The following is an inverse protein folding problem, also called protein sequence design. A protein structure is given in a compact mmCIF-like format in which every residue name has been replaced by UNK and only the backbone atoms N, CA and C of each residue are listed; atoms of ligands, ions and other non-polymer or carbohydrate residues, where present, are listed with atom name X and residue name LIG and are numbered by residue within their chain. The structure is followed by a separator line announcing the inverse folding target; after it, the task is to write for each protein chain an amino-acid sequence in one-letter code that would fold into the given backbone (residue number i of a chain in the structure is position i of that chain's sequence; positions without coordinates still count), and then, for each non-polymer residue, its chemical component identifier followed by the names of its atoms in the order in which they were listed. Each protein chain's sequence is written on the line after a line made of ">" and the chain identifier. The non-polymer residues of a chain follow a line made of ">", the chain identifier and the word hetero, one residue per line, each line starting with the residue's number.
data_IF_202012584403
#
_entry.id   IF_202012584403
#
_cell.length_a   1.000
_cell.length_b   1.000
_cell.length_c   1.000
_cell.angle_alpha   90.00
_cell.angle_beta   90.00
_cell.angle_gamma   90.00
#
_symmetry.space_group_name_H-M   'P 1'
#
loop_
_entity.id
_entity.type
_entity.pdbx_description
1 polymer ?
#
# COMPACT_ATOMS: atom_id res chain seq x y z
N UNK A 1 -36.03 -62.10 14.35
CA UNK A 1 -37.73 -63.08 14.44
C UNK A 1 -37.05 -61.90 12.82
N UNK A 2 -36.90 -62.53 11.71
CA UNK A 2 -38.38 -63.14 10.58
C UNK A 2 -38.91 -62.40 9.96
N UNK A 3 -39.04 -61.83 8.67
CA UNK A 3 -38.39 -63.21 7.51
C UNK A 3 -38.22 -62.09 6.33
N UNK A 4 -37.18 -62.19 5.35
CA UNK A 4 -37.51 -62.77 4.14
C UNK A 4 -38.14 -62.70 2.93
N UNK A 5 -37.82 -61.75 1.83
CA UNK A 5 -38.16 -61.97 0.32
C UNK A 5 -37.42 -61.05 -0.35
N UNK A 6 -36.72 -61.86 -1.29
CA UNK A 6 -36.70 -63.01 -2.34
C UNK A 6 -37.67 -62.60 -3.33
N UNK A 7 -36.66 -62.58 -4.74
CA UNK A 7 -37.20 -62.33 -6.14
C UNK A 7 -36.30 -61.52 -7.22
N UNK A 8 -35.45 -61.85 -7.82
CA UNK A 8 -35.08 -62.53 -8.87
C UNK A 8 -35.38 -61.88 -9.97
N UNK A 9 -35.37 -61.69 -11.02
CA UNK A 9 -34.16 -61.57 -12.29
C UNK A 9 -34.86 -61.02 -13.28
N UNK A 10 -33.09 -60.55 -13.94
CA UNK A 10 -33.24 -60.46 -15.60
C UNK A 10 -31.85 -60.32 -16.38
N UNK A 11 -31.31 -60.98 -17.29
CA UNK A 11 -30.34 -60.86 -18.50
C UNK A 11 -29.42 -60.25 -18.43
N UNK A 12 -28.20 -60.93 -18.32
CA UNK A 12 -27.36 -61.43 -19.60
C UNK A 12 -27.04 -60.88 -20.60
N UNK A 13 -25.96 -60.68 -20.88
CA UNK A 13 -25.26 -60.21 -22.06
C UNK A 13 -24.79 -59.04 -22.55
N UNK A 14 -23.84 -58.45 -22.57
CA UNK A 14 -22.76 -58.14 -23.64
C UNK A 14 -21.44 -57.92 -23.41
N UNK A 15 -20.61 -59.24 -24.30
CA UNK A 15 -19.50 -59.53 -24.27
C UNK A 15 -18.86 -58.49 -24.97
N UNK A 16 -17.95 -57.14 -24.59
CA UNK A 16 -16.71 -56.82 -26.04
C UNK A 16 -15.46 -57.09 -24.93
N UNK A 17 -14.87 -57.48 -25.65
CA UNK A 17 -13.25 -57.94 -25.70
C UNK A 17 -12.50 -56.48 -25.96
N UNK A 18 -11.07 -56.39 -24.94
CA UNK A 18 -10.39 -55.07 -24.69
C UNK A 18 -9.11 -56.27 -24.35
N UNK A 19 -8.46 -56.61 -24.68
CA UNK A 19 -6.78 -57.42 -24.66
C UNK A 19 -6.14 -55.94 -23.58
N UNK A 20 -4.99 -57.08 -22.65
CA UNK A 20 -4.35 -55.93 -21.75
C UNK A 20 -3.42 -55.35 -21.75
N UNK A 21 -3.33 -54.47 -23.07
CA UNK A 21 -2.45 -53.17 -22.96
C UNK A 21 -1.63 -52.47 -21.71
N UNK A 22 -0.56 -53.09 -21.45
CA UNK A 22 0.84 -52.73 -20.95
C UNK A 22 0.78 -51.19 -20.10
N UNK A 23 0.56 -51.66 -18.48
CA UNK A 23 0.50 -50.27 -17.72
C UNK A 23 1.88 -49.70 -18.43
N UNK A 24 3.25 -50.38 -18.46
CA UNK A 24 4.41 -49.67 -18.71
C UNK A 24 4.31 -49.01 -19.78
N UNK A 25 3.45 -48.18 -20.70
CA UNK A 25 3.02 -47.51 -21.53
C UNK A 25 2.60 -46.36 -21.15
N UNK A 26 1.65 -46.35 -20.51
CA UNK A 26 1.46 -45.03 -19.56
C UNK A 26 2.23 -43.95 -18.63
N UNK A 27 3.10 -45.04 -18.05
CA UNK A 27 4.31 -44.38 -17.29
C UNK A 27 5.59 -43.37 -18.30
N UNK A 28 5.99 -43.65 -19.39
CA UNK A 28 6.90 -43.50 -20.52
C UNK A 28 6.16 -41.95 -20.85
N UNK A 29 5.16 -41.76 -20.81
CA UNK A 29 4.57 -40.53 -21.71
C UNK A 29 4.22 -39.11 -20.04
N UNK A 30 4.30 -39.88 -19.32
CA UNK A 30 4.33 -39.29 -18.07
C UNK A 30 6.08 -38.51 -17.66
N UNK A 31 6.36 -39.48 -18.15
CA UNK A 31 8.14 -38.63 -17.71
C UNK A 31 8.83 -37.72 -18.60
N UNK A 32 8.61 -38.29 -19.83
CA UNK A 32 8.97 -36.81 -21.39
C UNK A 32 7.64 -35.50 -21.01
N UNK A 33 6.69 -35.33 -19.70
CA UNK A 33 6.19 -34.03 -19.73
C UNK A 33 6.33 -33.35 -18.77
N UNK A 34 7.81 -33.88 -17.92
CA UNK A 34 8.27 -33.50 -17.03
C UNK A 34 9.37 -32.16 -17.43
N UNK A 35 10.33 -32.18 -18.65
CA UNK A 35 11.71 -32.03 -19.07
C UNK A 35 11.48 -31.05 -19.75
N UNK A 36 10.10 -29.87 -20.16
CA UNK A 36 10.16 -28.73 -20.96
C UNK A 36 9.34 -27.85 -19.86
N UNK A 37 9.73 -26.87 -19.06
CA UNK A 37 9.02 -25.69 -18.49
C UNK A 37 7.72 -24.79 -19.46
N UNK A 38 6.65 -25.32 -19.01
CA UNK A 38 5.36 -24.79 -19.95
C UNK A 38 5.29 -23.40 -18.89
N UNK A 39 6.24 -22.83 -18.30
CA UNK A 39 6.32 -21.74 -17.60
C UNK A 39 6.45 -20.24 -18.33
N UNK A 40 7.07 -20.50 -19.24
CA UNK A 40 7.68 -19.08 -20.25
C UNK A 40 6.99 -18.75 -21.08
N UNK A 41 5.51 -19.96 -21.45
CA UNK A 41 4.82 -19.02 -21.83
C UNK A 41 3.73 -18.24 -21.49
N UNK A 42 3.19 -18.95 -20.71
CA UNK A 42 2.09 -18.49 -19.51
C UNK A 42 2.35 -16.92 -19.06
N UNK A 43 3.70 -16.92 -18.56
CA UNK A 43 4.47 -15.59 -18.65
C UNK A 43 4.52 -14.25 -19.82
N UNK A 44 4.33 -14.72 -20.67
CA UNK A 44 4.73 -13.57 -21.73
C UNK A 44 3.24 -13.44 -22.09
N UNK A 45 2.11 -14.37 -21.97
CA UNK A 45 0.30 -14.40 -22.25
C UNK A 45 0.27 -13.16 -21.39
N UNK A 46 0.45 -13.20 -20.28
CA UNK A 46 -0.15 -12.28 -18.72
C UNK A 46 0.91 -11.20 -19.11
N UNK A 47 1.62 -10.98 -19.47
CA UNK A 47 2.62 -9.19 -20.06
C UNK A 47 2.08 -8.49 -20.99
N UNK A 48 1.44 -9.72 -22.22
CA UNK A 48 0.99 -8.76 -23.14
C UNK A 48 -0.27 -8.29 -22.97
N UNK A 49 -1.24 -8.57 -21.48
CA UNK A 49 -2.51 -7.84 -21.82
C UNK A 49 -1.72 -6.96 -20.23
N UNK A 50 -0.57 -6.69 -20.02
CA UNK A 50 -0.16 -6.00 -18.91
C UNK A 50 -0.55 -4.49 -19.37
N UNK A 51 -0.74 -4.02 -20.12
CA UNK A 51 -0.67 -2.82 -21.06
C UNK A 51 -2.16 -2.03 -21.24
N UNK A 52 -2.82 -3.02 -21.63
CA UNK A 52 -4.55 -2.29 -21.19
C UNK A 52 -4.72 -2.06 -19.51
N UNK A 53 -4.42 -3.23 -18.62
CA UNK A 53 -4.15 -3.12 -17.28
C UNK A 53 -3.63 -2.25 -16.56
N UNK A 54 -2.73 -1.57 -17.25
CA UNK A 54 -1.98 -0.44 -16.63
C UNK A 54 -2.75 0.87 -17.13
N UNK A 55 -3.28 0.85 -17.85
CA UNK A 55 -4.05 1.78 -18.45
C UNK A 55 -5.57 2.22 -18.08
N UNK A 56 -5.74 0.87 -17.48
CA UNK A 56 -7.18 0.89 -16.57
C UNK A 56 -6.94 0.91 -15.30
N UNK A 57 -5.49 0.76 -14.64
CA UNK A 57 -5.17 1.12 -13.38
C UNK A 57 -4.83 2.29 -13.00
N UNK A 58 -4.38 3.24 -14.08
CA UNK A 58 -4.09 5.09 -14.19
C UNK A 58 -5.49 5.49 -14.30
N UNK A 59 -6.07 5.24 -15.15
CA UNK A 59 -7.45 5.96 -15.12
C UNK A 59 -8.34 5.47 -13.81
N UNK A 60 -8.48 4.48 -13.29
CA UNK A 60 -8.38 4.23 -11.79
C UNK A 60 -7.72 4.95 -10.64
N UNK A 61 -6.63 5.32 -10.93
CA UNK A 61 -5.74 5.78 -9.83
C UNK A 61 -6.10 6.81 -10.22
N UNK A 62 -5.76 7.61 -10.99
CA UNK A 62 -6.39 8.66 -11.43
C UNK A 62 -7.78 9.35 -11.12
N UNK A 63 -8.92 8.72 -11.13
CA UNK A 63 -9.74 8.83 -10.57
C UNK A 63 -10.07 8.95 -9.18
N UNK A 64 -9.48 7.68 -8.57
CA UNK A 64 -9.40 7.96 -7.03
C UNK A 64 -8.84 9.34 -6.49
N UNK A 65 -7.65 10.00 -7.12
CA UNK A 65 -7.05 11.09 -7.25
C UNK A 65 -8.21 12.47 -7.42
N UNK A 66 -8.64 12.16 -7.97
CA UNK A 66 -10.03 13.11 -8.38
C UNK A 66 -11.17 12.76 -7.46
N UNK A 67 -11.25 11.93 -6.67
CA UNK A 67 -12.36 11.78 -6.05
C UNK A 67 -12.16 12.13 -4.75
N UNK A 68 -10.91 11.92 -4.45
CA UNK A 68 -10.04 12.20 -2.76
C UNK A 68 -9.51 14.02 -3.06
N UNK A 69 -9.37 13.97 -4.20
CA UNK A 69 -9.44 15.59 -4.62
C UNK A 69 -10.64 16.51 -4.08
N UNK A 70 -11.92 16.01 -4.80
CA UNK A 70 -13.18 16.54 -4.64
C UNK A 70 -13.54 16.25 -3.06
N UNK A 71 -13.46 15.33 -2.33
CA UNK A 71 -13.40 15.05 -1.14
C UNK A 71 -12.69 15.91 -0.43
N UNK A 72 -11.06 16.10 -0.54
CA UNK A 72 -10.40 17.22 -0.11
C UNK A 72 -10.85 18.59 -0.32
N UNK A 73 -11.38 19.01 -1.23
CA UNK A 73 -11.94 20.43 -1.81
C UNK A 73 -13.38 20.10 -0.86
N UNK A 74 -14.08 19.25 -0.80
CA UNK A 74 -15.31 19.63 0.41
C UNK A 74 -15.00 19.85 1.94
N UNK A 75 -14.88 21.29 2.69
CA UNK A 75 -14.30 21.52 3.92
C UNK A 75 -15.42 20.79 4.37
N UNK A 76 -14.52 19.88 5.65
CA UNK A 76 -14.88 18.95 6.63
C UNK A 76 -15.54 19.61 7.00
N UNK A 77 -17.41 19.81 6.80
CA UNK A 77 -17.92 20.78 7.84
C UNK A 77 -18.66 19.79 8.80
N UNK A 78 -17.86 19.01 9.08
CA UNK A 78 -18.92 18.01 10.33
C UNK A 78 -18.12 16.86 10.70
N UNK A 79 -17.95 16.53 11.81
CA UNK A 79 -17.04 15.50 12.55
C UNK A 79 -18.18 14.46 12.75
N UNK A 80 -18.16 13.14 12.68
CA UNK A 80 -19.03 12.33 13.39
C UNK A 80 -17.61 11.65 15.03
N UNK A 81 -18.62 12.11 15.96
CA UNK A 81 -18.63 11.74 17.55
C UNK A 81 -18.11 9.94 16.98
N UNK A 82 -17.71 9.43 17.89
CA UNK A 82 -17.31 7.75 18.22
C UNK A 82 -18.74 7.75 18.89
N UNK A 83 -19.60 8.77 19.37
CA UNK A 83 -21.01 8.56 20.15
C UNK A 83 -21.73 8.44 19.00
N UNK A 84 -21.52 8.44 17.86
CA UNK A 84 -22.16 9.09 16.56
C UNK A 84 -22.76 10.19 16.21
N UNK A 85 -22.67 11.25 17.03
CA UNK A 85 -23.58 12.52 16.72
C UNK A 85 -22.23 13.48 15.96
N UNK A 86 -23.04 13.99 14.67
CA UNK A 86 -22.46 14.79 13.88
C UNK A 86 -22.04 16.39 14.40
N UNK A 87 -21.03 17.07 14.70
CA UNK A 87 -20.80 18.54 15.19
C UNK A 87 -20.39 19.10 13.90
N UNK A 88 -21.09 20.16 13.70
CA UNK A 88 -20.24 21.25 12.44
C UNK A 88 -19.07 21.88 13.13
N UNK A 89 -18.35 21.83 12.24
CA UNK A 89 -16.90 22.37 12.01
C UNK A 89 -17.03 23.85 11.98
N UNK A 90 -16.24 24.68 12.88
CA UNK A 90 -15.86 26.13 12.45
C UNK A 90 -15.68 26.61 11.23
N UNK A 91 -16.08 27.89 10.58
CA UNK A 91 -15.22 27.81 9.21
C UNK A 91 -13.93 28.69 9.47
N UNK A 92 -13.55 29.33 11.13
CA UNK A 92 -12.24 29.16 11.35
C UNK A 92 -11.40 28.35 11.54
N UNK A 93 -10.25 28.43 11.15
CA UNK A 93 -9.48 26.84 11.37
C UNK A 93 -8.62 26.95 12.82
N UNK A 94 -8.55 28.16 13.12
CA UNK A 94 -8.24 28.10 14.84
C UNK A 94 -9.52 27.13 15.83
N UNK A 95 -10.81 27.82 15.82
CA UNK A 95 -11.62 27.53 16.33
C UNK A 95 -11.91 25.56 16.10
N UNK A 96 -12.00 25.81 14.43
CA UNK A 96 -11.86 24.33 14.26
C UNK A 96 -10.53 23.26 14.81
N UNK A 97 -9.55 23.50 15.31
CA UNK A 97 -8.78 23.06 15.81
C UNK A 97 -8.84 22.94 17.59
N UNK A 98 -9.57 23.76 17.60
CA UNK A 98 -10.34 23.55 19.45
C UNK A 98 -11.23 23.10 19.84
N UNK A 99 -12.39 22.46 18.63
CA UNK A 99 -13.53 21.73 18.38
C UNK A 99 -12.73 20.27 18.81
N UNK A 100 -12.06 19.92 17.64
CA UNK A 100 -11.01 18.76 17.70
C UNK A 100 -10.28 18.73 18.62
N UNK A 101 -9.86 19.33 19.14
CA UNK A 101 -8.94 19.26 20.83
C UNK A 101 -9.97 18.65 22.07
N UNK A 102 -11.09 19.41 21.75
CA UNK A 102 -11.67 18.75 23.25
C UNK A 102 -12.76 18.00 22.96
N UNK A 103 -13.59 17.54 21.61
CA UNK A 103 -13.72 16.44 21.37
C UNK A 103 -13.09 15.74 21.09
N UNK A 104 -11.43 15.02 20.72
CA UNK A 104 -10.95 14.08 21.32
C UNK A 104 -9.89 13.78 22.94
N UNK A 105 -10.22 14.89 23.54
CA UNK A 105 -10.32 14.90 24.86
C UNK A 105 -8.94 14.90 24.82
N UNK A 106 -8.17 15.78 24.25
CA UNK A 106 -6.38 16.10 24.55
C UNK A 106 -6.20 16.61 26.18
N UNK A 107 -5.70 15.83 26.83
CA UNK A 107 -4.91 16.16 27.78
C UNK A 107 -3.78 16.83 27.44
N UNK A 108 -3.26 18.30 27.98
CA UNK A 108 -2.31 18.90 27.91
C UNK A 108 -0.80 18.09 28.05
N UNK A 109 -1.11 16.86 28.72
CA UNK A 109 0.10 15.77 29.10
C UNK A 109 0.46 15.14 27.43
N UNK A 110 -0.85 15.12 26.99
CA UNK A 110 -0.51 13.81 25.89
C UNK A 110 -0.52 15.19 24.68
N UNK A 111 -1.12 16.01 24.67
CA UNK A 111 -0.34 17.22 23.47
C UNK A 111 1.65 17.27 23.53
N UNK A 112 2.02 17.47 25.11
CA UNK A 112 3.18 17.30 24.40
C UNK A 112 3.94 16.46 24.58
N UNK A 113 3.62 14.80 24.81
CA UNK A 113 4.41 14.15 24.01
C UNK A 113 4.11 13.39 23.00
N UNK A 114 2.89 14.24 21.94
CA UNK A 114 2.46 13.94 20.79
C UNK A 114 3.68 15.03 20.00
N UNK A 115 3.90 16.22 20.67
CA UNK A 115 5.03 16.96 19.81
C UNK A 115 6.28 16.44 20.37
N UNK A 116 6.43 15.91 21.24
CA UNK A 116 7.95 15.03 21.09
C UNK A 116 7.97 13.84 20.58
N UNK A 117 7.04 12.77 20.36
CA UNK A 117 7.14 12.19 19.63
C UNK A 117 7.18 12.45 17.90
N UNK A 118 6.40 13.25 17.62
CA UNK A 118 6.59 14.10 16.28
C UNK A 118 7.91 14.74 15.75
N UNK A 119 8.48 14.95 16.81
CA UNK A 119 9.94 15.47 16.72
C UNK A 119 11.39 14.53 15.97
N UNK A 120 10.68 13.48 17.31
CA UNK A 120 11.72 12.54 16.98
C UNK A 120 11.35 11.39 15.84
N UNK A 121 10.32 11.50 15.10
CA UNK A 121 10.29 10.97 14.32
C UNK A 121 10.89 11.65 12.92
N UNK A 122 10.48 12.68 13.15
CA UNK A 122 10.90 13.36 11.98
C UNK A 122 12.56 13.67 12.01
N UNK A 123 13.29 13.61 12.81
CA UNK A 123 15.01 13.32 13.00
C UNK A 123 14.97 11.81 12.57
N UNK A 124 14.68 10.79 13.02
CA UNK A 124 14.32 9.60 12.80
C UNK A 124 14.49 9.41 11.60
N UNK A 125 13.28 9.89 10.71
CA UNK A 125 13.30 10.02 9.37
C UNK A 125 14.36 10.45 8.37
N UNK A 126 14.67 11.98 8.90
CA UNK A 126 16.13 12.24 8.50
C UNK A 126 16.61 11.46 8.91
N UNK A 127 17.43 11.17 9.72
CA UNK A 127 18.54 10.11 9.73
C UNK A 127 18.67 9.32 9.15
N UNK A 128 17.52 8.10 9.16
CA UNK A 128 16.99 7.02 8.56
C UNK A 128 17.81 6.75 6.83
N UNK A 129 17.08 8.36 5.77
CA UNK A 129 17.10 8.43 4.92
C UNK A 129 18.53 8.68 4.75
N UNK A 130 19.14 9.90 5.50
CA UNK A 130 20.57 10.02 5.45
C UNK A 130 21.65 8.82 5.49
N UNK A 131 21.46 7.61 6.28
CA UNK A 131 22.26 6.37 6.62
C UNK A 131 21.70 5.51 5.29
N UNK A 132 20.67 5.43 4.31
CA UNK A 132 20.34 4.99 3.49
C UNK A 132 21.22 5.43 2.37
N UNK A 133 21.07 7.10 2.05
CA UNK A 133 21.55 7.01 1.14
C UNK A 133 22.84 6.63 0.89
N UNK A 134 23.64 7.13 2.35
CA UNK A 134 25.23 7.15 2.37
C UNK A 134 25.32 5.17 2.38
N UNK A 135 24.63 4.43 2.86
CA UNK A 135 25.04 2.78 2.41
C UNK A 135 24.63 3.15 0.90
N UNK A 136 23.64 3.64 0.29
CA UNK A 136 24.05 3.52 -1.49
C UNK A 136 24.50 4.45 -2.44
N UNK A 137 25.36 4.85 -1.29
CA UNK A 137 26.65 5.45 -2.28
C UNK A 137 28.00 4.46 -2.45
N UNK A 138 28.06 3.99 -0.77
CA UNK A 138 29.02 3.12 -0.51
C UNK A 138 29.00 1.92 -1.23
N UNK A 139 27.69 1.35 -1.70
CA UNK A 139 27.19 0.11 -2.79
C UNK A 139 27.93 0.35 -3.74
N UNK A 140 27.14 1.84 -4.61
CA UNK A 140 27.80 1.95 -6.10
C UNK A 140 29.40 1.79 -6.19
N UNK A 141 30.33 1.96 -5.28
CA UNK A 141 31.88 1.65 -5.82
C UNK A 141 31.93 0.19 -5.75
N UNK A 142 31.01 -0.86 -4.84
CA UNK A 142 31.36 -2.33 -4.62
C UNK A 142 30.57 -2.85 -5.85
N UNK A 143 29.17 -2.56 -6.49
CA UNK A 143 28.52 -2.86 -7.56
C UNK A 143 29.08 -3.11 -8.86
N UNK A 144 28.97 -4.05 -9.62
CA UNK A 144 29.18 -3.59 -11.16
C UNK A 144 28.32 -2.35 -11.81
N UNK A 145 28.94 -1.90 -13.17
CA UNK A 145 28.86 -0.65 -13.12
C UNK A 145 27.31 -0.69 -13.86
N UNK A 146 27.10 -2.09 -14.18
CA UNK A 146 25.38 -2.21 -15.37
C UNK A 146 24.70 -1.58 -14.10
N UNK A 147 24.53 -2.34 -12.98
CA UNK A 147 23.78 -2.08 -11.93
C UNK A 147 23.93 -0.88 -11.12
N UNK A 148 24.57 -0.08 -11.17
CA UNK A 148 24.63 1.46 -10.82
C UNK A 148 23.75 2.18 -11.94
N UNK A 149 23.26 2.33 -12.80
CA UNK A 149 22.26 2.61 -13.58
C UNK A 149 20.77 2.39 -12.97
N UNK A 150 20.67 1.53 -12.22
CA UNK A 150 19.10 1.47 -11.94
C UNK A 150 19.63 1.55 -10.12
N UNK A 151 20.56 1.50 -9.52
CA UNK A 151 20.54 1.88 -7.99
C UNK A 151 20.34 3.64 -8.07
N UNK A 152 20.82 4.41 -8.91
CA UNK A 152 20.80 5.81 -9.10
C UNK A 152 19.45 6.43 -8.81
N UNK A 153 18.52 6.08 -9.55
CA UNK A 153 16.94 6.33 -9.41
C UNK A 153 16.55 5.79 -8.45
N UNK A 154 16.75 4.57 -7.57
CA UNK A 154 16.40 3.63 -6.87
C UNK A 154 16.26 4.72 -5.83
N UNK A 155 17.90 4.80 -5.28
CA UNK A 155 17.91 6.02 -4.27
C UNK A 155 17.56 7.38 -4.64
N UNK A 156 17.30 7.62 -5.47
CA UNK A 156 16.42 9.30 -5.52
C UNK A 156 15.29 9.06 -5.32
N UNK A 157 14.22 7.57 -5.35
CA UNK A 157 12.94 8.15 -4.82
C UNK A 157 13.13 7.26 -3.62
N UNK A 158 14.00 6.86 -2.66
CA UNK A 158 13.90 6.87 -1.72
C UNK A 158 14.07 8.07 -0.52
N UNK A 159 15.51 9.00 -1.37
CA UNK A 159 15.76 10.65 -0.67
C UNK A 159 14.13 11.57 -0.62
N UNK A 160 13.53 11.16 -2.27
CA UNK A 160 12.43 11.91 -2.66
C UNK A 160 10.86 11.63 -0.83
N UNK A 161 11.06 10.18 -0.85
CA UNK A 161 10.38 9.47 -0.01
C UNK A 161 10.94 10.07 1.33
N UNK A 162 11.53 10.25 1.98
CA UNK A 162 12.28 10.40 3.00
C UNK A 162 12.29 12.07 3.26
N UNK A 163 12.22 12.91 2.34
CA UNK A 163 11.82 14.03 2.05
C UNK A 163 10.44 14.37 2.68
N UNK A 164 9.59 13.62 1.76
CA UNK A 164 7.83 13.88 1.71
C UNK A 164 7.55 13.58 2.87
N UNK A 165 8.27 12.08 3.55
CA UNK A 165 7.84 12.08 5.17
C UNK A 165 8.69 13.30 5.95
N UNK A 166 9.38 13.56 6.04
CA UNK A 166 9.67 14.41 6.71
C UNK A 166 8.85 15.66 6.74
N UNK A 167 8.53 16.67 5.66
CA UNK A 167 7.34 17.74 5.67
C UNK A 167 6.70 17.43 5.71
N UNK A 168 5.94 16.08 6.00
CA UNK A 168 4.24 15.72 6.11
C UNK A 168 4.55 15.46 8.38
N UNK A 169 5.45 15.23 8.74
CA UNK A 169 6.20 15.76 10.36
C UNK A 169 6.23 16.93 10.53
N UNK A 170 6.97 17.55 9.68
CA UNK A 170 6.86 19.06 9.82
C UNK A 170 5.85 19.96 9.91
N UNK A 171 4.80 19.74 9.05
CA UNK A 171 3.63 20.24 9.24
C UNK A 171 2.58 19.57 10.12
N UNK A 172 2.78 18.77 10.41
CA UNK A 172 1.86 18.40 11.74
C UNK A 172 2.92 18.38 12.64
N UNK A 173 3.80 18.97 13.20
CA UNK A 173 4.14 19.52 14.13
C UNK A 173 3.81 21.48 14.51
N UNK A 174 3.69 21.47 12.95
CA UNK A 174 3.56 23.19 13.08
C UNK A 174 2.18 23.42 13.28
N UNK A 175 0.71 22.44 12.82
CA UNK A 175 -0.30 22.59 13.37
C UNK A 175 -0.12 22.26 14.58
N UNK A 176 0.01 21.26 15.09
CA UNK A 176 -0.12 21.63 17.04
C UNK A 176 0.10 22.38 17.87
N UNK A 177 1.51 23.21 17.20
CA UNK A 177 2.16 24.27 18.04
C UNK A 177 1.11 25.44 17.54
N UNK A 178 0.99 25.62 16.68
CA UNK A 178 -0.08 26.79 16.16
C UNK A 178 -1.22 26.99 16.70
N UNK A 179 -1.87 25.58 16.98
CA UNK A 179 -3.35 25.33 16.99
C UNK A 179 -4.48 25.63 15.76
N UNK A 180 -3.64 25.58 14.57
CA UNK A 180 -4.36 25.58 13.58
C UNK A 180 -4.48 25.17 12.56
N UNK A 181 -5.39 24.37 12.26
CA UNK A 181 -5.38 23.53 11.05
C UNK A 181 -5.11 24.44 9.85
N UNK A 182 -4.14 23.89 8.99
CA UNK A 182 -3.18 24.73 7.95
C UNK A 182 -2.99 23.89 6.81
N UNK A 183 -3.36 24.01 5.50
CA UNK A 183 -3.23 23.80 4.27
C UNK A 183 -1.35 23.64 4.10
N UNK A 184 -1.10 22.50 3.53
CA UNK A 184 0.05 22.19 3.19
C UNK A 184 0.60 23.78 1.75
N UNK A 185 -0.11 24.29 1.24
CA UNK A 185 0.18 25.58 0.37
C UNK A 185 0.12 26.62 1.28
N UNK A 186 -0.39 27.13 2.42
CA UNK A 186 -0.52 28.00 3.39
C UNK A 186 1.08 27.89 4.50
N UNK A 187 1.36 26.61 5.03
CA UNK A 187 2.36 25.98 5.47
C UNK A 187 3.78 26.41 4.74
N UNK A 188 3.94 26.06 2.87
CA UNK A 188 5.02 26.41 2.75
C UNK A 188 5.09 27.95 2.30
N UNK A 189 4.10 28.45 2.61
CA UNK A 189 4.01 30.42 2.50
C UNK A 189 4.74 31.17 3.42
N UNK A 190 5.01 30.14 4.77
CA UNK A 190 5.18 30.77 5.74
C UNK A 190 6.99 31.42 5.46
N UNK A 191 7.54 32.66 6.27
CA UNK A 191 8.63 33.01 5.50
C UNK A 191 9.98 31.89 7.27
N UNK A 192 8.93 31.54 8.04
CA UNK A 192 10.42 30.33 8.77
C UNK A 192 9.78 29.31 8.85
N UNK A 193 9.58 28.82 7.30
CA UNK A 193 9.53 27.48 6.62
C UNK A 193 10.77 26.35 7.09
N UNK A 194 11.90 27.27 6.33
CA UNK A 194 12.95 26.40 7.04
C UNK A 194 12.95 25.68 8.66
N UNK A 195 12.77 26.87 9.54
CA UNK A 195 12.96 26.41 10.91
C UNK A 195 12.14 25.58 11.56
N UNK A 196 11.12 25.46 10.83
CA UNK A 196 10.16 24.17 11.04
C UNK A 196 10.48 22.85 10.73
N UNK A 197 11.64 22.54 9.81
CA UNK A 197 11.79 21.72 9.05
C UNK A 197 13.21 20.79 10.03
N UNK A 198 13.76 22.15 9.86
CA UNK A 198 15.81 21.87 10.52
C UNK A 198 15.39 21.64 12.32
N UNK A 199 14.93 22.61 13.09
CA UNK A 199 14.76 22.84 14.63
C UNK A 199 13.59 22.01 15.53
#
# INVERSE_FOLDING_TARGET
>A
MASSTQGAAHEQDEQSTAKPQTRRARFRRAAAKVLIPSGVGLAWRQFGKSGSNIGEALAAARETRKRMREDAALPIKSVLLADGTEIDLPNDPSERFELLYKVMQWNPRIHHSQITAARRTKFGSIGMSLVSFILVCLLIFMVPMWLSIVLIPASLLVLAIGAATTFRWALVEYQYTRRSLVTYRVFIAQPDFFRWIFC
#
